data_IF_703022066210
#
_entry.id   IF_703022066210
#
_cell.length_a   1.000
_cell.length_b   1.000
_cell.length_c   1.000
_cell.angle_alpha   90.00
_cell.angle_beta   90.00
_cell.angle_gamma   90.00
#
_symmetry.space_group_name_H-M   'P 1'
#
loop_
_entity.id
_entity.type
_entity.pdbx_description
1 polymer ?
#
# COMPACT_ATOMS: atom_id res chain seq x y z
N UNK A 1 -32.03 15.03 -18.72
CA UNK A 1 -30.59 14.87 -18.31
C UNK A 1 -30.68 13.02 -18.49
N UNK A 2 -29.97 12.61 -19.51
CA UNK A 2 -29.56 11.49 -19.29
C UNK A 2 -29.49 11.00 -18.33
N UNK A 3 -29.57 9.57 -17.15
CA UNK A 3 -29.02 9.19 -16.39
C UNK A 3 -27.58 8.47 -16.27
N UNK A 4 -26.60 8.99 -15.61
CA UNK A 4 -25.28 8.53 -15.71
C UNK A 4 -25.10 7.17 -15.79
N UNK A 5 -24.24 6.66 -16.59
CA UNK A 5 -24.19 5.27 -16.53
C UNK A 5 -23.13 4.94 -15.86
N UNK A 6 -23.81 3.06 -15.02
CA UNK A 6 -22.50 2.60 -14.02
C UNK A 6 -21.41 2.43 -14.08
N UNK A 7 -21.00 2.26 -15.73
CA UNK A 7 -19.32 2.73 -16.11
C UNK A 7 -18.94 3.95 -15.48
N UNK A 8 -20.05 5.36 -15.28
CA UNK A 8 -19.32 6.63 -15.08
C UNK A 8 -19.51 6.95 -13.28
N UNK A 9 -20.22 6.43 -13.06
CA UNK A 9 -20.51 6.04 -10.98
C UNK A 9 -19.29 5.14 -11.05
N UNK A 10 -18.37 4.28 -11.47
CA UNK A 10 -17.87 3.51 -11.10
C UNK A 10 -16.58 4.29 -11.20
N UNK A 11 -16.20 5.14 -12.51
CA UNK A 11 -14.77 5.66 -12.99
C UNK A 11 -14.79 6.76 -11.97
N UNK A 12 -16.52 7.73 -11.26
CA UNK A 12 -15.78 8.41 -10.62
C UNK A 12 -15.64 7.83 -8.76
N UNK A 13 -16.21 7.15 -8.45
CA UNK A 13 -16.18 6.08 -7.27
C UNK A 13 -14.48 6.00 -7.36
N UNK A 14 -13.83 5.49 -8.23
CA UNK A 14 -12.63 5.15 -8.03
C UNK A 14 -11.45 6.01 -7.83
N UNK A 15 -11.59 7.20 -8.83
CA UNK A 15 -10.89 8.46 -8.56
C UNK A 15 -11.42 9.02 -7.47
N UNK A 16 -12.12 9.21 -6.36
CA UNK A 16 -12.36 10.17 -5.34
C UNK A 16 -11.96 9.07 -4.07
N UNK A 17 -12.66 7.91 -4.18
CA UNK A 17 -11.97 6.52 -3.10
C UNK A 17 -10.58 6.78 -2.84
N UNK A 18 -9.61 6.23 -3.84
CA UNK A 18 -8.15 6.45 -4.16
C UNK A 18 -7.37 7.51 -3.49
N UNK A 19 -8.02 8.68 -3.71
CA UNK A 19 -7.54 10.24 -3.79
C UNK A 19 -7.78 10.40 -2.06
N UNK A 20 -9.35 9.92 -1.86
CA UNK A 20 -9.79 10.32 -0.25
C UNK A 20 -8.91 9.55 0.58
N UNK A 21 -8.60 8.54 0.11
CA UNK A 21 -7.76 7.18 0.64
C UNK A 21 -6.37 7.61 1.20
N UNK A 22 -5.48 8.55 -0.07
CA UNK A 22 -4.47 8.81 0.00
C UNK A 22 -4.02 10.06 0.97
N UNK A 23 -5.17 10.77 0.92
CA UNK A 23 -5.40 12.11 1.75
C UNK A 23 -5.56 11.97 2.83
N UNK A 24 -6.41 11.07 3.75
CA UNK A 24 -6.48 10.57 4.87
C UNK A 24 -5.54 9.62 5.55
N UNK A 25 -4.61 8.99 4.31
CA UNK A 25 -3.16 8.45 5.34
C UNK A 25 -2.52 9.78 5.46
N UNK A 26 -1.69 10.87 4.55
CA UNK A 26 -0.92 12.05 4.71
C UNK A 26 -1.59 12.74 5.77
N UNK A 27 -2.90 12.86 5.92
CA UNK A 27 -3.66 13.59 7.50
C UNK A 27 -2.83 12.52 8.38
N UNK A 28 -2.92 11.27 8.85
CA UNK A 28 -2.76 10.61 9.63
C UNK A 28 -1.55 10.63 9.70
N UNK A 29 -0.11 10.73 8.39
CA UNK A 29 0.78 10.71 8.70
C UNK A 29 1.73 12.38 9.67
N UNK A 30 0.86 13.16 9.05
CA UNK A 30 0.79 14.23 10.09
C UNK A 30 0.63 14.33 11.33
N UNK A 31 -0.18 14.06 11.61
CA UNK A 31 -0.72 13.57 13.32
C UNK A 31 0.08 13.03 13.87
N UNK A 32 0.47 12.16 13.52
CA UNK A 32 1.39 11.35 14.45
C UNK A 32 2.72 11.78 14.27
N UNK A 33 3.32 12.43 13.38
CA UNK A 33 4.79 13.27 13.07
C UNK A 33 4.63 15.00 14.31
N UNK A 34 3.42 15.34 14.68
CA UNK A 34 3.22 16.11 15.33
C UNK A 34 2.82 15.71 17.13
N UNK A 35 2.10 14.37 16.74
CA UNK A 35 1.78 13.71 18.26
C UNK A 35 3.26 13.32 18.80
N UNK A 36 3.96 12.80 18.25
CA UNK A 36 5.38 12.01 18.57
C UNK A 36 6.66 13.66 18.66
N UNK A 37 5.73 14.93 18.55
CA UNK A 37 7.14 16.34 18.65
C UNK A 37 8.11 16.38 17.52
N UNK A 38 7.85 15.56 16.31
CA UNK A 38 8.61 15.57 15.25
C UNK A 38 8.57 16.97 14.33
N UNK A 39 7.47 17.23 14.10
CA UNK A 39 7.03 18.58 13.47
C UNK A 39 6.57 19.80 14.33
N UNK A 40 6.43 20.87 13.90
CA UNK A 40 5.69 22.06 14.76
C UNK A 40 4.51 22.04 14.31
N UNK A 41 3.67 22.87 15.12
CA UNK A 41 2.28 23.37 14.39
C UNK A 41 2.00 24.40 13.59
N UNK A 42 3.15 24.95 12.83
CA UNK A 42 3.20 25.59 11.92
C UNK A 42 3.70 24.37 10.75
N UNK A 43 4.59 23.56 10.79
CA UNK A 43 4.56 23.11 9.74
C UNK A 43 3.38 22.07 9.71
N UNK A 44 2.72 21.13 10.65
CA UNK A 44 1.20 21.01 10.66
C UNK A 44 0.13 21.18 9.94
N UNK A 45 -0.07 22.91 9.83
CA UNK A 45 -0.48 23.59 9.35
C UNK A 45 -0.67 23.83 7.96
N UNK A 46 0.82 24.13 7.30
CA UNK A 46 1.44 24.24 5.99
C UNK A 46 0.90 23.13 5.36
N UNK A 47 1.17 21.99 5.81
CA UNK A 47 0.81 20.60 5.06
C UNK A 47 -0.27 19.98 5.15
N UNK A 48 -1.39 20.21 5.72
CA UNK A 48 -2.60 20.01 6.01
C UNK A 48 -3.65 19.82 5.11
N UNK A 49 -4.11 18.65 4.50
CA UNK A 49 -4.48 18.04 3.74
C UNK A 49 -6.10 18.54 3.72
N UNK A 50 -6.81 18.28 5.16
CA UNK A 50 -8.09 18.89 5.59
C UNK A 50 -8.61 19.83 4.50
N UNK A 51 -8.41 20.34 3.80
CA UNK A 51 -9.15 21.52 3.00
C UNK A 51 -9.51 20.51 1.70
N UNK A 52 -8.69 19.60 0.93
CA UNK A 52 -8.60 18.51 -0.18
C UNK A 52 -9.47 17.58 0.34
N UNK A 53 -9.27 17.09 1.88
CA UNK A 53 -10.00 16.03 2.65
C UNK A 53 -11.33 16.29 2.20
N UNK A 54 -11.80 17.82 2.55
CA UNK A 54 -13.75 18.43 2.82
C UNK A 54 -14.05 18.00 1.44
N UNK A 55 -13.29 18.86 0.52
CA UNK A 55 -13.56 19.32 -0.93
C UNK A 55 -14.00 17.47 -1.53
N UNK A 56 -13.34 16.56 -1.27
CA UNK A 56 -13.48 15.19 -1.60
C UNK A 56 -14.65 14.27 -0.83
N UNK A 57 -14.80 14.84 0.33
CA UNK A 57 -16.36 14.44 1.05
C UNK A 57 -17.24 14.71 0.09
N UNK A 58 -17.35 16.51 -0.23
CA UNK A 58 -18.30 16.78 -0.68
C UNK A 58 -18.42 15.97 -1.86
N UNK A 59 -17.46 15.82 -2.36
CA UNK A 59 -18.20 14.93 -3.97
C UNK A 59 -18.06 13.70 -3.85
N UNK A 60 -18.21 13.11 -2.83
CA UNK A 60 -18.25 11.55 -2.82
C UNK A 60 -19.79 11.58 -2.33
N UNK A 61 -20.89 12.77 -1.21
CA UNK A 61 -21.69 12.83 -0.96
C UNK A 61 -22.48 12.94 -2.31
N UNK A 62 -22.00 14.15 -3.29
CA UNK A 62 -22.71 14.15 -4.76
C UNK A 62 -22.50 13.21 -5.09
N UNK A 63 -21.78 12.66 -5.21
CA UNK A 63 -21.85 10.73 -5.97
C UNK A 63 -23.06 9.95 -5.20
N UNK A 64 -22.72 10.00 -4.06
CA UNK A 64 -23.86 8.81 -3.48
C UNK A 64 -25.15 9.20 -3.72
N UNK A 65 -25.49 10.62 -3.87
CA UNK A 65 -26.90 11.24 -4.08
C UNK A 65 -27.03 10.91 -6.33
N UNK A 66 -25.92 10.60 -6.31
CA UNK A 66 -26.32 10.20 -8.05
C UNK A 66 -25.68 11.39 -8.88
N UNK A 67 -25.42 12.10 -8.49
CA UNK A 67 -25.04 13.64 -9.11
C UNK A 67 -22.97 13.25 -9.47
N UNK A 68 -22.75 11.97 -10.02
CA UNK A 68 -21.49 12.28 -10.62
C UNK A 68 -20.38 13.06 -11.16
N UNK A 69 -19.14 13.32 -10.80
CA UNK A 69 -18.61 14.42 -11.67
C UNK A 69 -18.16 13.70 -12.95
N UNK A 70 -18.21 14.76 -13.54
CA UNK A 70 -18.18 14.51 -14.81
C UNK A 70 -16.43 14.55 -15.62
N UNK A 71 -15.96 12.99 -15.85
CA UNK A 71 -14.34 12.68 -16.14
C UNK A 71 -15.06 12.28 -18.03
N UNK A 72 -15.52 12.70 -18.65
CA UNK A 72 -15.85 12.34 -20.12
C UNK A 72 -15.76 13.35 -21.03
N UNK A 73 -14.52 14.27 -20.92
CA UNK A 73 -14.39 15.37 -21.81
C UNK A 73 -13.97 15.20 -22.94
N UNK A 74 -14.16 14.43 -24.04
CA UNK A 74 -12.84 13.95 -25.14
C UNK A 74 -12.32 14.51 -25.40
N UNK A 75 -12.42 16.37 -25.37
CA UNK A 75 -11.72 17.47 -26.96
C UNK A 75 -11.35 18.41 -26.12
N UNK A 76 -11.95 19.63 -25.26
CA UNK A 76 -11.45 20.49 -24.80
C UNK A 76 -11.84 21.09 -23.12
N UNK A 77 -11.28 19.86 -22.14
CA UNK A 77 -10.95 20.65 -20.64
C UNK A 77 -11.78 19.67 -20.22
N UNK A 78 -11.20 19.08 -19.11
CA UNK A 78 -12.53 18.80 -17.98
C UNK A 78 -12.88 19.55 -17.26
N UNK A 79 -13.85 19.48 -16.48
CA UNK A 79 -14.57 20.68 -15.44
C UNK A 79 -12.89 20.28 -14.55
N UNK A 80 -12.95 21.77 -13.81
CA UNK A 80 -12.37 22.28 -13.28
C UNK A 80 -11.94 21.30 -12.06
N UNK A 81 -13.01 21.07 -11.63
CA UNK A 81 -13.21 19.99 -10.42
C UNK A 81 -12.55 18.63 -10.91
N UNK A 82 -12.88 18.15 -11.76
CA UNK A 82 -12.18 16.60 -12.40
C UNK A 82 -10.18 17.19 -12.61
N UNK A 83 -9.76 18.41 -13.20
CA UNK A 83 -8.78 18.35 -13.65
C UNK A 83 -8.36 18.84 -12.10
N UNK A 84 -8.64 19.41 -11.35
CA UNK A 84 -8.63 19.68 -9.98
C UNK A 84 -8.21 17.93 -9.45
N UNK A 85 -8.83 17.47 -9.51
CA UNK A 85 -9.04 16.01 -8.80
C UNK A 85 -7.46 15.14 -9.70
N UNK A 86 -7.05 15.04 -10.40
CA UNK A 86 -6.06 14.43 -11.09
C UNK A 86 -4.91 15.58 -10.90
N UNK A 87 -4.76 16.90 -10.95
CA UNK A 87 -3.47 17.18 -10.31
C UNK A 87 -2.95 16.76 -8.63
N UNK A 88 -4.27 16.44 -8.01
CA UNK A 88 -4.43 15.88 -6.17
C UNK A 88 -3.98 14.32 -6.80
N UNK A 89 -4.24 13.43 -7.62
CA UNK A 89 -3.96 12.46 -7.52
C UNK A 89 -2.51 12.14 -8.18
N UNK A 90 -1.88 12.85 -8.93
CA UNK A 90 -0.25 13.47 -9.27
C UNK A 90 0.13 13.62 -8.29
N UNK A 91 -0.30 14.81 -7.54
CA UNK A 91 0.40 15.01 -6.27
C UNK A 91 0.81 13.86 -5.05
N UNK A 92 0.00 13.31 -4.99
CA UNK A 92 -0.57 11.98 -4.06
C UNK A 92 0.58 10.87 -4.46
N UNK A 93 1.03 10.80 -6.35
CA UNK A 93 2.15 9.85 -6.54
C UNK A 93 3.28 10.36 -6.02
N UNK A 94 3.62 11.73 -6.12
CA UNK A 94 4.69 11.85 -6.04
C UNK A 94 5.30 11.78 -4.43
N UNK A 95 4.28 12.01 -3.54
CA UNK A 95 4.26 12.24 -1.76
C UNK A 95 4.47 10.55 -1.61
N UNK A 96 4.02 9.29 -2.54
CA UNK A 96 3.73 7.77 -2.06
C UNK A 96 5.15 7.59 -2.51
N UNK A 97 5.38 7.90 -3.74
CA UNK A 97 7.20 7.37 -3.95
C UNK A 97 7.98 8.19 -2.88
N UNK A 98 8.01 9.36 -2.75
CA UNK A 98 8.70 10.18 -1.71
C UNK A 98 8.72 9.52 -0.42
N UNK A 99 7.85 8.43 -0.17
CA UNK A 99 7.78 7.62 1.42
C UNK A 99 7.92 6.59 1.03
N UNK A 100 7.94 5.91 -0.12
CA UNK A 100 8.66 4.81 -0.37
C UNK A 100 10.29 4.69 -0.17
N UNK A 101 10.52 5.91 -0.79
CA UNK A 101 12.38 6.16 -0.64
C UNK A 101 12.81 6.37 0.65
N UNK A 102 11.93 7.48 1.58
CA UNK A 102 12.08 8.02 3.00
C UNK A 102 12.27 6.30 3.74
N UNK A 103 10.94 5.60 3.22
CA UNK A 103 10.77 4.03 4.32
C UNK A 103 12.42 3.54 4.05
N UNK A 104 12.71 3.29 2.84
CA UNK A 104 13.86 2.12 2.53
C UNK A 104 14.90 2.81 3.07
N UNK A 105 15.15 4.07 3.04
CA UNK A 105 16.45 4.44 3.72
C UNK A 105 16.57 4.54 5.36
N UNK A 106 15.39 4.51 6.06
CA UNK A 106 15.35 4.77 7.32
C UNK A 106 15.37 3.03 7.56
N UNK A 107 15.13 1.95 6.95
CA UNK A 107 15.36 0.35 7.35
C UNK A 107 16.53 0.39 6.79
N UNK A 108 17.25 0.94 5.90
CA UNK A 108 18.56 0.45 5.54
C UNK A 108 19.29 0.54 6.83
N UNK A 109 18.95 2.07 8.02
CA UNK A 109 19.81 2.08 8.84
C UNK A 109 20.14 0.91 9.83
N UNK A 110 21.46 1.00 10.18
CA UNK A 110 22.44 -0.18 11.09
C UNK A 110 21.75 -0.04 12.57
N UNK A 111 21.34 1.36 12.72
CA UNK A 111 21.38 1.72 14.76
C UNK A 111 19.98 2.45 14.61
N UNK A 112 18.80 2.02 13.41
CA UNK A 112 17.98 2.55 13.99
C UNK A 112 17.08 2.35 14.96
N UNK A 113 17.27 1.39 15.68
CA UNK A 113 16.58 1.37 17.22
C UNK A 113 17.58 2.75 18.55
N UNK A 114 18.47 3.42 17.92
CA UNK A 114 19.19 4.09 18.92
C UNK A 114 18.82 5.96 18.35
N UNK A 115 17.67 5.72 17.42
CA UNK A 115 17.50 7.47 16.71
C UNK A 115 15.54 7.23 16.77
N UNK A 116 15.32 7.75 17.66
CA UNK A 116 13.75 7.95 18.39
C UNK A 116 13.24 8.69 17.24
N UNK A 117 13.90 9.63 16.52
CA UNK A 117 12.72 10.46 15.63
C UNK A 117 13.42 9.81 13.81
N UNK A 118 14.07 8.38 13.93
CA UNK A 118 13.68 7.99 12.26
C UNK A 118 12.87 6.65 13.08
N UNK A 119 12.69 6.27 14.34
CA UNK A 119 11.37 5.67 14.67
C UNK A 119 10.14 6.40 14.67
N UNK A 120 9.70 7.37 15.35
CA UNK A 120 8.75 8.25 14.85
C UNK A 120 8.09 8.04 13.58
N UNK A 121 9.15 8.76 12.49
CA UNK A 121 9.25 9.12 11.17
C UNK A 121 8.38 7.70 10.60
N UNK A 122 9.42 6.51 10.85
CA UNK A 122 9.08 5.31 10.38
C UNK A 122 7.43 4.72 10.84
N UNK A 123 7.09 4.91 12.28
CA UNK A 123 5.57 5.04 12.90
C UNK A 123 4.49 5.89 12.11
N UNK A 124 5.23 7.07 11.70
CA UNK A 124 4.00 8.08 11.01
C UNK A 124 3.98 7.10 9.76
N UNK A 125 5.06 6.91 8.82
CA UNK A 125 4.74 6.39 7.46
C UNK A 125 4.11 5.00 7.75
N UNK A 126 3.87 4.38 8.95
CA UNK A 126 3.06 3.08 9.43
C UNK A 126 1.72 4.08 9.48
N UNK A 127 1.12 4.63 9.99
CA UNK A 127 0.06 5.14 10.75
C UNK A 127 -0.20 5.74 8.96
N UNK A 128 0.14 6.47 8.51
CA UNK A 128 -0.69 6.95 7.05
C UNK A 128 -0.88 5.67 6.09
N UNK A 129 0.00 4.23 5.74
CA UNK A 129 -0.66 3.31 5.15
C UNK A 129 -1.84 2.71 5.91
N UNK A 130 -1.53 2.61 7.39
CA UNK A 130 -2.97 1.94 8.10
C UNK A 130 -4.29 2.81 7.74
N UNK A 131 -4.04 4.23 7.85
CA UNK A 131 -4.97 4.68 7.38
C UNK A 131 -5.72 4.95 6.07
N UNK A 132 -4.73 5.00 5.19
CA UNK A 132 -5.00 4.97 4.10
C UNK A 132 -5.98 3.54 3.19
N UNK A 133 -5.39 2.44 3.62
CA UNK A 133 -5.81 1.50 3.97
C UNK A 133 -7.20 0.81 3.95
N UNK A 134 -7.55 1.62 5.78
CA UNK A 134 -8.46 1.60 6.13
C UNK A 134 -9.54 2.29 5.39
N UNK A 135 -9.32 3.74 5.32
CA UNK A 135 -10.28 4.26 4.09
C UNK A 135 -10.97 4.00 3.08
N UNK A 136 -9.72 3.52 2.16
CA UNK A 136 -10.10 3.37 1.12
C UNK A 136 -10.92 1.32 1.14
N UNK A 137 -10.84 0.55 1.96
CA UNK A 137 -11.76 -0.70 2.11
C UNK A 137 -12.98 -0.04 2.64
N UNK A 138 -13.20 0.60 3.78
CA UNK A 138 -14.11 1.40 4.41
C UNK A 138 -15.80 2.28 2.86
N UNK A 139 -14.89 2.71 2.28
CA UNK A 139 -14.97 3.46 0.94
C UNK A 139 -15.61 2.41 -0.16
N UNK A 140 -15.34 1.32 -0.37
CA UNK A 140 -15.89 0.12 -1.15
C UNK A 140 -16.60 -0.74 -0.89
N UNK A 141 -16.91 -0.80 0.83
CA UNK A 141 -18.21 -1.05 1.30
C UNK A 141 -19.32 -0.57 1.52
N UNK A 142 -18.57 0.81 1.20
CA UNK A 142 -20.06 2.09 1.42
C UNK A 142 -20.40 1.76 0.13
N UNK A 143 -19.60 1.83 -1.14
CA UNK A 143 -20.34 1.74 -2.26
C UNK A 143 -20.90 0.39 -2.81
N UNK A 144 -20.24 -0.14 -2.17
CA UNK A 144 -21.25 -1.95 -1.88
C UNK A 144 -22.74 -1.69 -1.23
N UNK A 145 -22.94 -1.03 -0.41
CA UNK A 145 -24.30 -0.75 0.53
C UNK A 145 -24.88 0.14 -0.32
N UNK A 146 -24.63 1.68 -1.19
CA UNK A 146 -25.24 2.36 -1.54
C UNK A 146 -25.83 2.05 -3.09
N UNK A 147 -24.73 1.48 -3.87
CA UNK A 147 -24.89 0.86 -4.87
C UNK A 147 -25.57 -0.78 -5.56
N UNK A 148 -26.05 -0.85 -3.84
CA UNK A 148 -26.78 -2.19 -3.86
C UNK A 148 -26.09 -3.34 -4.44
N UNK A 149 -24.35 -3.46 -4.11
CA UNK A 149 -23.84 -4.31 -4.69
C UNK A 149 -22.87 -5.68 -3.24
N UNK A 150 -24.00 -6.28 -3.22
CA UNK A 150 -23.83 -7.00 -1.47
C UNK A 150 -22.49 -7.94 -2.04
N UNK A 151 -22.14 -8.71 -2.98
CA UNK A 151 -21.01 -9.33 -3.31
C UNK A 151 -19.62 -8.52 -3.15
N UNK A 152 -19.83 -7.12 -3.50
CA UNK A 152 -18.39 -6.22 -3.38
C UNK A 152 -18.37 -5.92 -1.55
N UNK A 153 -19.54 -5.58 -1.17
CA UNK A 153 -19.65 -5.25 0.15
C UNK A 153 -19.05 -6.53 1.34
N UNK A 154 -19.31 -7.68 1.09
CA UNK A 154 -19.19 -8.71 1.36
C UNK A 154 -17.66 -9.48 1.20
N UNK A 155 -17.27 -9.07 -0.12
CA UNK A 155 -15.62 -8.94 0.20
C UNK A 155 -14.81 -8.46 1.08
N UNK A 156 -14.81 -6.80 0.81
CA UNK A 156 -14.07 -6.45 1.19
C UNK A 156 -14.67 -5.99 2.96
N UNK A 157 -15.52 -6.34 3.76
CA UNK A 157 -16.04 -6.36 4.91
C UNK A 157 -15.04 -7.46 5.44
N UNK A 158 -14.77 -8.37 4.94
CA UNK A 158 -13.84 -9.38 5.82
C UNK A 158 -12.39 -8.74 5.80
N UNK A 159 -12.11 -8.02 5.24
CA UNK A 159 -10.82 -7.42 5.07
C UNK A 159 -10.51 -6.23 5.93
N UNK A 160 -11.91 -5.53 5.99
CA UNK A 160 -11.86 -4.46 7.54
C UNK A 160 -11.42 -5.08 8.56
N UNK A 161 -11.60 -6.40 9.56
CA UNK A 161 -11.17 -6.27 10.28
C UNK A 161 -9.32 -6.57 10.34
N UNK A 162 -9.00 -7.15 9.44
CA UNK A 162 -7.54 -7.10 9.04
C UNK A 162 -7.06 -5.35 9.76
N UNK A 163 -7.86 -4.59 8.91
CA UNK A 163 -7.24 -3.38 9.05
C UNK A 163 -7.39 -2.57 10.14
N UNK A 164 -8.12 -3.29 11.32
CA UNK A 164 -8.38 -2.78 12.43
C UNK A 164 -7.31 -3.10 13.22
N UNK A 165 -6.95 -4.72 13.23
CA UNK A 165 -5.95 -4.96 13.64
C UNK A 165 -4.64 -4.31 13.89
N UNK A 166 -4.46 -3.86 12.28
CA UNK A 166 -3.24 -2.81 12.21
C UNK A 166 -3.23 -0.88 12.53
N UNK A 167 -4.53 -0.95 12.96
CA UNK A 167 -4.89 0.32 13.50
C UNK A 167 -4.42 -0.08 15.29
N UNK A 168 -5.26 -1.00 15.72
CA UNK A 168 -4.32 -0.84 17.40
C UNK A 168 -2.82 -1.25 17.50
N UNK A 169 -2.32 -1.82 16.36
CA UNK A 169 -0.69 -1.92 16.49
C UNK A 169 -0.23 -0.50 16.51
N UNK A 170 -0.54 0.29 15.27
CA UNK A 170 -0.22 1.69 15.14
C UNK A 170 -0.50 2.53 16.50
N UNK A 171 -1.56 2.50 17.56
CA UNK A 171 -1.88 3.02 18.55
C UNK A 171 -0.32 2.42 19.53
N UNK A 172 -0.31 1.21 19.77
CA UNK A 172 0.50 0.73 20.55
C UNK A 172 1.92 1.33 20.10
N UNK A 173 2.49 1.01 18.85
CA UNK A 173 3.56 1.56 18.43
C UNK A 173 3.70 3.40 18.72
N UNK A 174 2.67 4.34 19.06
CA UNK A 174 2.54 5.68 19.00
C UNK A 174 3.01 5.75 20.80
N UNK A 175 2.14 5.16 21.62
CA UNK A 175 2.62 4.75 22.95
C UNK A 175 3.41 4.24 23.44
N UNK A 176 4.11 3.14 22.66
CA UNK A 176 5.59 2.80 22.76
C UNK A 176 6.52 4.09 22.97
N UNK A 177 6.72 4.69 22.00
CA UNK A 177 7.30 5.54 21.57
C UNK A 177 7.55 6.94 22.41
N UNK A 178 5.92 7.19 22.73
CA UNK A 178 5.87 8.45 23.90
C UNK A 178 6.47 8.32 25.31
N UNK A 179 6.40 6.96 25.69
CA UNK A 179 6.63 6.58 27.39
C UNK A 179 8.00 5.93 27.35
N UNK A 180 8.40 5.50 26.50
CA UNK A 180 9.83 5.58 26.19
C UNK A 180 9.75 3.69 26.19
N UNK A 181 8.62 2.61 26.37
CA UNK A 181 8.66 1.80 26.28
C UNK A 181 8.44 0.49 24.90
N UNK A 182 9.98 1.12 24.21
CA UNK A 182 10.10 0.32 23.14
C UNK A 182 10.90 -0.81 23.07
N UNK A 183 10.44 -1.82 23.49
CA UNK A 183 10.93 -3.35 24.26
C UNK A 183 11.93 -3.86 22.89
N UNK A 184 12.57 -4.99 22.98
CA UNK A 184 13.01 -5.58 21.63
C UNK A 184 11.69 -6.55 20.86
N UNK A 185 10.22 -6.52 21.76
CA UNK A 185 9.42 -7.25 20.84
C UNK A 185 8.70 -6.39 20.46
N UNK A 186 8.01 -5.12 20.70
CA UNK A 186 7.58 -4.20 20.36
C UNK A 186 8.35 -3.83 18.93
N UNK A 187 9.74 -3.29 19.27
CA UNK A 187 10.75 -2.96 18.14
C UNK A 187 10.54 -3.88 17.40
N UNK A 188 11.16 -5.47 17.45
CA UNK A 188 10.52 -6.49 15.97
C UNK A 188 9.97 -6.40 15.16
N UNK A 189 8.49 -5.96 16.09
CA UNK A 189 7.34 -5.76 15.15
C UNK A 189 6.63 -4.78 14.21
N UNK A 190 7.39 -3.73 15.21
CA UNK A 190 7.62 -2.52 14.10
C UNK A 190 8.09 -2.78 13.28
N UNK A 191 9.37 -3.37 13.22
CA UNK A 191 10.07 -3.75 11.87
C UNK A 191 9.52 -4.54 10.93
N UNK A 192 9.29 -5.75 11.42
CA UNK A 192 8.24 -6.66 10.58
C UNK A 192 7.20 -5.83 9.53
N UNK A 193 6.24 -4.88 10.87
CA UNK A 193 5.37 -4.33 9.74
C UNK A 193 5.31 -3.39 8.75
N UNK A 194 6.74 -2.64 9.38
CA UNK A 194 6.93 -1.73 8.45
C UNK A 194 7.95 -1.93 7.08
N UNK A 195 8.19 -3.58 7.21
CA UNK A 195 9.11 -3.80 6.46
C UNK A 195 8.75 -3.61 4.61
N UNK A 196 7.46 -4.10 4.63
CA UNK A 196 6.95 -3.91 2.95
C UNK A 196 6.30 -2.36 2.71
N UNK A 197 6.24 -1.13 3.55
CA UNK A 197 6.47 -0.18 3.26
C UNK A 197 6.35 0.31 2.29
N UNK A 198 7.40 0.48 1.59
CA UNK A 198 8.44 0.76 0.42
C UNK A 198 7.44 0.23 -0.53
N UNK A 199 7.17 -0.90 -0.70
CA UNK A 199 6.62 -1.63 -1.33
C UNK A 199 5.02 -1.33 -1.58
N UNK A 200 4.15 -1.28 -0.66
CA UNK A 200 2.81 -0.92 -0.35
C UNK A 200 2.72 0.34 -1.06
N UNK A 201 3.72 1.26 -0.63
CA UNK A 201 3.56 2.84 -1.28
C UNK A 201 3.45 2.55 -2.58
N UNK A 202 4.23 1.87 -3.59
CA UNK A 202 4.53 1.56 -4.88
C UNK A 202 3.44 1.25 -5.81
N UNK A 203 2.75 0.18 -4.67
CA UNK A 203 1.56 -0.40 -4.63
C UNK A 203 0.21 0.60 -5.42
N UNK A 204 0.36 1.39 -4.62
CA UNK A 204 -0.81 2.28 -3.89
C UNK A 204 -0.32 3.84 -5.51
N UNK A 205 1.03 3.70 -5.87
CA UNK A 205 1.28 4.10 -6.80
C UNK A 205 0.38 4.15 -8.21
N UNK A 206 0.76 2.52 -8.34
CA UNK A 206 0.25 1.65 -9.59
C UNK A 206 -1.20 1.78 -9.57
N UNK A 207 -2.00 1.61 -8.26
CA UNK A 207 -3.00 1.46 -8.23
C UNK A 207 -4.07 2.95 -8.99
N UNK A 208 -3.37 3.88 -8.68
CA UNK A 208 -3.78 5.11 -9.33
C UNK A 208 -3.21 5.58 -10.44
N UNK A 209 -2.14 5.32 -11.14
CA UNK A 209 -1.95 5.16 -12.90
C UNK A 209 -3.27 4.16 -13.22
N UNK A 210 -3.29 2.89 -12.65
CA UNK A 210 -4.75 2.17 -13.13
C UNK A 210 -5.74 3.11 -13.21
N UNK A 211 -6.29 3.75 -11.72
CA UNK A 211 -7.18 4.41 -11.55
C UNK A 211 -7.62 5.59 -13.20
N UNK A 212 -6.36 6.40 -13.31
CA UNK A 212 -6.24 7.29 -14.11
C UNK A 212 -6.31 7.18 -15.11
N UNK A 213 -6.20 5.48 -15.90
CA UNK A 213 -6.04 5.04 -17.16
C UNK A 213 -7.68 4.23 -17.47
N UNK A 214 -8.35 4.45 -16.36
CA UNK A 214 -9.95 3.81 -16.37
C UNK A 214 -11.00 4.94 -17.82
N UNK A 215 -10.32 5.58 -18.08
CA UNK A 215 -11.15 6.55 -19.09
C UNK A 215 -10.36 5.66 -20.83
N UNK A 216 -9.16 5.30 -20.55
CA UNK A 216 -9.05 3.95 -21.59
C UNK A 216 -9.47 2.80 -21.48
N UNK A 217 -9.81 2.22 -22.95
CA UNK A 217 -10.23 0.91 -23.23
C UNK A 217 -9.21 -0.04 -22.80
N UNK A 218 -8.04 0.19 -22.31
CA UNK A 218 -6.61 -0.60 -22.08
C UNK A 218 -5.88 0.09 -20.90
N UNK A 219 -5.11 -0.72 -19.98
CA UNK A 219 -4.34 -0.33 -19.55
C UNK A 219 -2.80 -0.85 -19.30
N UNK A 220 -2.24 0.02 -20.17
CA UNK A 220 -0.41 -0.26 -21.04
C UNK A 220 0.29 -0.05 -19.85
N UNK A 221 1.91 -0.98 -20.64
CA UNK A 221 2.68 -0.18 -19.84
C UNK A 221 3.06 0.93 -19.71
N UNK A 222 3.34 1.86 -20.54
CA UNK A 222 3.14 3.03 -21.09
C UNK A 222 2.37 3.99 -19.98
N UNK A 223 1.45 3.74 -19.73
CA UNK A 223 0.20 3.88 -18.70
C UNK A 223 0.58 3.83 -16.78
N UNK A 224 1.16 2.75 -16.73
CA UNK A 224 1.80 1.99 -15.53
C UNK A 224 3.51 2.26 -15.46
N UNK A 225 3.88 3.73 -16.49
CA UNK A 225 5.29 4.26 -16.46
C UNK A 225 6.56 3.45 -16.31
N UNK A 226 6.43 2.24 -17.19
CA UNK A 226 7.38 1.60 -18.20
C UNK A 226 8.34 1.90 -19.06
N UNK A 227 9.51 2.46 -19.35
CA UNK A 227 10.03 2.60 -19.81
C UNK A 227 10.13 0.98 -20.94
N UNK A 228 10.14 1.54 -22.72
CA UNK A 228 10.09 0.36 -24.07
C UNK A 228 11.31 -0.72 -23.55
N UNK A 229 12.06 -0.62 -23.06
CA UNK A 229 12.38 -1.91 -22.86
C UNK A 229 12.14 -2.87 -21.86
N UNK A 230 11.83 -2.13 -21.11
CA UNK A 230 10.88 -2.90 -19.31
C UNK A 230 9.83 -3.51 -19.17
N UNK A 231 9.06 -2.74 -20.04
CA UNK A 231 7.81 -3.19 -20.98
C UNK A 231 8.07 -4.53 -21.91
N UNK A 232 9.18 -3.99 -22.92
CA UNK A 232 9.11 -5.42 -23.62
C UNK A 232 9.43 -6.58 -22.54
N UNK A 233 10.23 -6.60 -21.59
CA UNK A 233 10.94 -7.79 -20.77
C UNK A 233 9.39 -8.55 -20.31
N UNK A 234 8.72 -7.62 -19.40
CA UNK A 234 7.46 -7.83 -19.06
C UNK A 234 6.86 -8.50 -20.01
N UNK A 235 6.54 -7.94 -21.14
CA UNK A 235 5.71 -8.85 -22.42
C UNK A 235 5.94 -10.15 -22.65
N UNK A 236 7.56 -10.41 -22.83
CA UNK A 236 8.32 -11.41 -22.91
C UNK A 236 8.11 -12.85 -22.03
N UNK A 237 7.71 -12.32 -21.00
CA UNK A 237 7.42 -12.94 -19.99
C UNK A 237 6.14 -13.20 -19.78
N UNK A 238 5.34 -13.02 -20.83
CA UNK A 238 3.78 -12.97 -20.35
C UNK A 238 3.21 -12.48 -19.20
N UNK A 239 3.46 -11.29 -18.75
CA UNK A 239 2.93 -10.39 -17.66
C UNK A 239 2.82 -9.12 -18.08
N UNK A 240 1.11 -8.72 -17.59
CA UNK A 240 0.64 -7.87 -18.51
C UNK A 240 0.55 -6.74 -17.29
N UNK A 241 0.73 -5.44 -18.18
CA UNK A 241 0.99 -3.77 -16.96
C UNK A 241 0.50 -3.66 -15.88
N UNK A 242 -0.81 -4.39 -15.46
CA UNK A 242 -1.64 -4.47 -14.44
C UNK A 242 -0.84 -5.23 -13.00
N UNK A 243 -0.85 -6.53 -13.86
CA UNK A 243 0.44 -7.04 -13.12
C UNK A 243 2.01 -6.69 -12.86
N UNK A 244 2.58 -6.39 -13.72
CA UNK A 244 3.64 -6.16 -13.62
C UNK A 244 4.27 -5.05 -12.36
N UNK A 245 3.43 -4.15 -12.63
CA UNK A 245 3.80 -2.78 -11.71
C UNK A 245 3.45 -2.90 -10.01
N UNK A 246 3.15 -4.30 -9.81
CA UNK A 246 3.28 -4.79 -8.33
C UNK A 246 4.41 -5.82 -8.38
N UNK A 247 4.96 -6.83 -8.86
CA UNK A 247 6.10 -7.32 -8.86
C UNK A 247 7.02 -5.82 -9.19
N UNK A 248 6.98 -5.16 -10.23
CA UNK A 248 8.46 -4.21 -10.08
C UNK A 248 8.27 -3.60 -8.67
N UNK A 249 6.90 -2.89 -8.34
CA UNK A 249 6.97 -2.68 -6.78
C UNK A 249 7.55 -3.41 -5.25
N UNK A 250 7.59 -4.85 -5.56
CA UNK A 250 8.26 -5.44 -4.15
C UNK A 250 9.58 -6.06 -4.64
N UNK A 251 10.10 -5.13 -5.49
CA UNK A 251 11.43 -4.80 -6.29
C UNK A 251 11.98 -6.05 -7.02
N UNK A 252 10.85 -7.23 -7.59
CA UNK A 252 11.20 -8.41 -8.45
C UNK A 252 10.93 -7.86 -9.79
N UNK A 253 11.98 -8.14 -10.67
CA UNK A 253 12.20 -7.61 -12.67
C UNK A 253 11.78 -8.63 -12.85
N UNK A 254 11.84 -9.12 -14.15
CA UNK A 254 10.92 -9.36 -15.45
C UNK A 254 11.85 -10.79 -15.38
N UNK A 255 12.98 -10.92 -15.15
CA UNK A 255 13.93 -12.34 -15.50
C UNK A 255 13.40 -12.94 -13.72
N UNK A 256 13.00 -12.26 -12.86
CA UNK A 256 13.31 -12.64 -11.85
C UNK A 256 12.12 -13.18 -11.25
N UNK A 257 10.97 -12.71 -12.11
CA UNK A 257 9.38 -12.78 -11.83
C UNK A 257 9.11 -14.48 -11.90
N UNK A 258 9.82 -14.88 -13.46
CA UNK A 258 9.82 -16.64 -13.58
C UNK A 258 9.97 -17.40 -12.62
N UNK A 259 11.12 -17.04 -11.21
CA UNK A 259 11.57 -17.92 -10.51
C UNK A 259 10.77 -18.09 -9.39
N UNK A 260 9.76 -16.68 -9.11
CA UNK A 260 8.83 -17.08 -8.49
C UNK A 260 7.98 -17.55 -8.57
N UNK A 261 7.26 -17.21 -9.74
CA UNK A 261 6.29 -18.37 -10.01
C UNK A 261 6.51 -19.89 -10.55
N UNK A 262 7.92 -20.11 -10.94
CA UNK A 262 8.09 -21.81 -11.03
C UNK A 262 7.97 -22.29 -9.38
N UNK A 263 8.27 -21.25 -8.43
CA UNK A 263 8.67 -22.09 -7.21
C UNK A 263 7.21 -22.02 -6.36
N UNK A 264 6.07 -21.47 -7.31
CA UNK A 264 4.78 -21.26 -6.79
C UNK A 264 4.16 -20.41 -6.00
N UNK A 265 5.14 -19.26 -5.91
CA UNK A 265 4.37 -17.68 -5.75
C UNK A 265 3.71 -16.97 -6.95
N UNK A 266 2.36 -16.78 -6.91
CA UNK A 266 1.84 -16.12 -7.88
C UNK A 266 1.68 -15.02 -7.52
N UNK A 267 1.34 -14.78 -6.64
CA UNK A 267 1.18 -13.54 -5.97
C UNK A 267 2.66 -12.17 -5.61
N UNK A 268 2.68 -11.36 -6.32
CA UNK A 268 4.00 -10.13 -5.69
C UNK A 268 4.03 -9.87 -4.18
N UNK A 269 3.13 -9.73 -3.45
CA UNK A 269 3.14 -9.32 -1.96
C UNK A 269 3.38 -11.07 -1.68
N UNK A 270 3.69 -11.89 -1.78
CA UNK A 270 4.36 -13.35 -1.13
C UNK A 270 5.13 -13.39 -1.23
N UNK A 271 5.55 -13.41 -2.63
CA UNK A 271 7.14 -13.48 -3.07
C UNK A 271 8.21 -12.24 -2.60
N UNK A 272 7.59 -10.75 -2.68
CA UNK A 272 7.69 -9.90 -2.12
C UNK A 272 8.35 -9.99 -0.30
N UNK A 273 7.59 -10.51 0.25
CA UNK A 273 7.73 -11.27 1.91
C UNK A 273 8.99 -11.68 1.82
N UNK A 274 9.00 -12.66 1.10
CA UNK A 274 10.00 -13.83 1.52
C UNK A 274 11.69 -13.07 0.83
N UNK A 275 11.60 -12.36 -0.34
CA UNK A 275 12.57 -11.36 -1.19
C UNK A 275 12.79 -10.41 -0.37
N UNK A 276 12.41 -9.87 0.35
CA UNK A 276 13.01 -8.73 1.60
C UNK A 276 13.70 -9.24 2.69
N UNK A 277 13.44 -10.63 2.75
CA UNK A 277 13.80 -11.51 4.24
C UNK A 277 15.10 -12.05 3.45
N UNK A 278 15.62 -11.59 2.07
CA UNK A 278 17.09 -12.25 1.74
C UNK A 278 16.66 -13.66 1.55
N UNK A 279 15.64 -14.28 1.14
CA UNK A 279 15.08 -15.51 0.51
C UNK A 279 15.29 -15.71 -1.05
N UNK A 280 15.88 -16.46 -2.10
CA UNK A 280 15.77 -16.41 -3.46
C UNK A 280 14.48 -17.25 -3.46
N UNK A 281 13.86 -17.53 -5.00
CA UNK A 281 12.28 -18.09 -4.62
C UNK A 281 13.13 -19.43 -4.19
N UNK A 282 13.89 -20.37 -5.14
CA UNK A 282 13.92 -21.66 -4.43
C UNK A 282 14.10 -21.79 -3.03
N UNK A 283 14.81 -21.32 -2.37
CA UNK A 283 14.76 -21.10 -0.51
C UNK A 283 13.42 -20.94 -0.09
N UNK A 284 12.54 -20.23 -0.59
CA UNK A 284 11.53 -19.83 -0.12
C UNK A 284 10.27 -21.36 -0.99
N UNK A 285 10.83 -21.35 -1.60
CA UNK A 285 9.82 -22.64 -1.82
C UNK A 285 10.18 -23.61 -0.76
N UNK A 286 11.17 -24.22 -0.56
CA UNK A 286 11.78 -25.15 0.46
C UNK A 286 11.44 -25.04 1.96
N UNK A 287 11.05 -23.58 2.60
CA UNK A 287 10.59 -23.62 3.71
C UNK A 287 8.91 -23.33 3.58
N UNK A 288 8.35 -22.62 2.65
CA UNK A 288 7.47 -22.97 2.42
C UNK A 288 6.35 -23.90 2.67
N UNK A 289 7.17 -25.03 1.30
CA UNK A 289 6.37 -26.32 1.33
C UNK A 289 6.90 -27.26 2.82
N UNK A 290 8.00 -26.93 3.73
CA UNK A 290 7.95 -27.16 4.87
C UNK A 290 6.90 -26.69 6.26
N UNK A 291 6.00 -26.00 5.32
CA UNK A 291 4.58 -25.16 6.42
C UNK A 291 5.39 -23.81 7.36
N UNK A 292 6.60 -23.01 6.75
CA UNK A 292 7.17 -22.19 7.83
C UNK A 292 6.65 -20.84 6.47
N UNK A 293 6.46 -19.92 7.19
CA UNK A 293 6.20 -18.63 6.68
C UNK A 293 7.43 -18.15 6.58
N UNK A 294 7.59 -17.09 5.94
CA UNK A 294 8.65 -16.03 5.69
C UNK A 294 9.68 -15.61 6.95
N UNK A 295 8.73 -15.10 8.26
CA UNK A 295 9.31 -14.92 9.42
C UNK A 295 9.72 -15.84 10.28
N UNK A 296 8.81 -16.83 9.95
CA UNK A 296 9.84 -17.94 11.15
C UNK A 296 10.63 -18.66 10.21
N UNK A 297 11.03 -18.74 8.85
CA UNK A 297 11.84 -19.24 8.24
C UNK A 297 13.64 -18.32 8.41
N UNK A 298 13.07 -17.12 8.77
CA UNK A 298 13.94 -16.07 8.92
C UNK A 298 14.84 -16.26 10.20
N UNK A 299 14.39 -16.32 11.35
CA UNK A 299 14.53 -16.71 12.65
C UNK A 299 15.38 -17.89 12.61
N UNK A 300 15.05 -18.93 12.02
CA UNK A 300 15.74 -20.56 11.74
C UNK A 300 16.83 -19.96 11.40
N UNK A 301 16.87 -19.35 10.11
CA UNK A 301 18.44 -19.12 9.14
C UNK A 301 19.06 -17.94 10.31
N UNK A 302 18.38 -17.46 11.01
CA UNK A 302 19.11 -16.31 11.98
C UNK A 302 19.69 -17.22 13.13
N UNK A 303 18.95 -17.94 13.41
CA UNK A 303 20.25 -19.59 14.72
C UNK A 303 21.24 -20.23 13.60
N UNK A 304 21.19 -20.23 12.36
CA UNK A 304 22.10 -21.34 12.07
C UNK A 304 21.73 -22.53 11.41
N UNK A 305 20.36 -22.25 11.14
CA UNK A 305 19.48 -23.88 10.66
C UNK A 305 19.23 -22.79 8.92
N UNK A 306 19.90 -23.39 8.28
CA UNK A 306 19.69 -23.07 6.87
C UNK A 306 18.63 -24.14 6.08
N UNK A 307 18.29 -25.24 6.57
CA UNK A 307 17.35 -25.92 6.20
C UNK A 307 16.13 -26.52 6.78
N UNK A 308 14.85 -26.31 6.35
CA UNK A 308 13.89 -26.50 7.10
C UNK A 308 13.49 -27.70 7.96
N UNK A 309 14.24 -28.88 7.19
CA UNK A 309 14.25 -29.86 7.73
C UNK A 309 14.66 -29.97 9.32
N UNK A 310 15.70 -29.38 9.58
CA UNK A 310 16.03 -28.81 11.12
C UNK A 310 15.24 -28.33 12.19
N UNK A 311 14.36 -27.25 11.34
CA UNK A 311 13.57 -26.58 11.93
C UNK A 311 12.79 -27.77 12.53
N UNK A 312 12.31 -28.67 11.22
CA UNK A 312 10.86 -29.50 11.61
C UNK A 312 11.32 -30.41 12.84
N UNK A 313 12.57 -30.90 12.82
CA UNK A 313 13.10 -31.75 13.97
C UNK A 313 12.81 -31.01 15.05
N UNK A 314 13.75 -29.75 15.40
CA UNK A 314 13.49 -29.20 16.43
C UNK A 314 12.00 -28.63 17.12
N UNK A 315 11.07 -28.27 16.54
CA UNK A 315 9.71 -28.12 16.48
C UNK A 315 9.08 -29.67 17.43
N UNK A 316 9.28 -30.63 16.95
CA UNK A 316 9.26 -32.10 17.54
C UNK A 316 9.85 -32.15 18.78
N UNK A 317 10.96 -31.68 19.20
CA UNK A 317 11.31 -31.57 20.20
C UNK A 317 10.75 -30.97 21.86
N UNK A 318 10.23 -30.10 20.91
CA UNK A 318 9.59 -28.87 22.16
C UNK A 318 8.22 -29.40 22.53
N UNK A 319 7.80 -29.89 21.95
CA UNK A 319 6.25 -30.37 22.44
C UNK A 319 6.58 -31.98 22.51
#
# INVERSE_FOLDING_TARGET
MEEPTLRHINLCHAHLNALYSALKGKAACIATLYELGLISEETRQLSDPEKDILMVEDLLEDLWDGNPLDFDSDIYGLPEQSQRIIELIHHMQDELETNASITSSLLATNDLRSKPESLGRLVALFACQVQARTTYIEGLVTYGVVFHAPHLEARWRTQLESSHKLRERKERFIEALQFGELDRGVFSELIDETLLLPASFLCQVHDLNQILSLADDEFTYQAAEFDIAEARLWHECGISADRAGYWRAYGIGPQEVFDWLDSGFAEPRDAGTWKIRAFSAREAELWANAGYNAEQAKMYVSSGYAHPEVAQVLDKWEH
#
